data_IF_133049589862
#
_entry.id   IF_133049589862
#
_cell.length_a   1.000
_cell.length_b   1.000
_cell.length_c   1.000
_cell.angle_alpha   90.00
_cell.angle_beta   90.00
_cell.angle_gamma   90.00
#
_symmetry.space_group_name_H-M   'P 1'
#
loop_
_entity.id
_entity.type
_entity.pdbx_description
1 polymer ?
#
# COMPACT_ATOMS: atom_id res chain seq x y z
N UNK A 1 6.60 -17.24 3.22
CA UNK A 1 5.82 -18.49 4.22
C UNK A 1 4.79 -18.35 4.55
N UNK A 2 3.69 -19.54 4.22
CA UNK A 2 2.02 -19.71 3.96
C UNK A 2 2.20 -19.49 5.52
N UNK A 3 0.44 -19.06 5.84
CA UNK A 3 -0.25 -19.12 7.13
C UNK A 3 -0.68 -20.56 7.09
N UNK A 4 -0.10 -21.20 8.41
CA UNK A 4 -0.58 -23.08 8.30
C UNK A 4 -1.49 -22.93 9.83
N UNK A 5 -2.29 -23.85 10.33
CA UNK A 5 -3.11 -23.68 11.27
C UNK A 5 -2.48 -25.04 12.02
N UNK A 6 -2.83 -25.61 13.47
CA UNK A 6 -2.00 -26.17 14.73
C UNK A 6 -1.72 -27.75 14.13
N UNK A 7 -2.62 -28.11 12.92
CA UNK A 7 -1.65 -29.13 12.30
C UNK A 7 -1.10 -29.23 11.30
N UNK A 8 -0.71 -27.86 10.79
CA UNK A 8 0.00 -27.63 9.69
C UNK A 8 -0.59 -27.60 8.62
N UNK A 9 -1.65 -27.30 8.44
CA UNK A 9 -2.40 -27.47 6.88
C UNK A 9 -2.64 -25.75 6.71
N UNK A 10 -2.12 -25.56 5.42
CA UNK A 10 -2.38 -24.43 4.40
C UNK A 10 -3.52 -23.53 4.85
N UNK A 11 -3.67 -22.81 5.86
CA UNK A 11 -5.12 -21.65 5.97
C UNK A 11 -4.85 -20.71 4.94
N UNK A 12 -3.92 -20.14 4.50
CA UNK A 12 -3.48 -19.07 3.86
C UNK A 12 -2.33 -18.88 2.87
N UNK A 13 -2.38 -18.81 1.64
CA UNK A 13 -0.90 -18.19 1.16
C UNK A 13 -0.59 -16.93 0.98
N UNK A 14 0.61 -16.35 1.87
CA UNK A 14 1.11 -15.23 2.22
C UNK A 14 2.12 -14.81 1.58
N UNK A 15 1.90 -14.23 0.22
CA UNK A 15 2.62 -13.61 -1.02
C UNK A 15 2.65 -12.08 -0.56
N UNK A 16 3.86 -10.86 -0.75
CA UNK A 16 3.31 -9.86 -0.63
C UNK A 16 3.80 -9.47 -2.25
N UNK A 17 3.39 -8.32 -2.99
CA UNK A 17 4.56 -7.78 -3.87
C UNK A 17 4.47 -6.75 -3.58
N UNK A 18 5.71 -6.17 -3.52
CA UNK A 18 5.80 -4.67 -3.04
C UNK A 18 7.05 -4.24 -3.55
N UNK A 19 6.58 -2.67 -3.93
CA UNK A 19 7.41 -2.13 -5.00
C UNK A 19 8.96 -1.53 -4.25
N UNK A 20 9.86 -1.25 -4.94
CA UNK A 20 11.05 -1.18 -4.65
C UNK A 20 11.18 0.83 -4.85
N UNK A 21 10.19 1.23 -4.24
CA UNK A 21 10.23 2.25 -4.19
C UNK A 21 11.71 3.31 -4.04
N UNK A 22 12.62 2.90 -3.31
CA UNK A 22 14.06 3.11 -3.05
C UNK A 22 15.02 3.20 -4.32
N UNK A 23 14.34 2.55 -5.36
CA UNK A 23 14.69 2.28 -6.73
C UNK A 23 14.12 3.47 -7.57
N UNK A 24 13.31 4.23 -7.13
CA UNK A 24 12.57 5.10 -7.86
C UNK A 24 13.41 6.22 -7.92
N UNK A 25 13.36 6.98 -9.53
CA UNK A 25 14.13 8.75 -9.36
C UNK A 25 13.04 9.70 -9.48
N UNK A 26 13.48 10.41 -8.53
CA UNK A 26 13.05 11.62 -8.72
C UNK A 26 12.67 12.09 -10.21
N UNK A 27 11.29 13.08 -10.61
CA UNK A 27 11.56 13.17 -11.53
C UNK A 27 11.07 12.80 -12.66
N UNK A 28 11.67 11.24 -12.89
CA UNK A 28 11.41 10.39 -13.81
C UNK A 28 10.17 10.02 -13.41
N UNK A 29 10.07 8.88 -11.87
CA UNK A 29 8.67 7.96 -11.69
C UNK A 29 8.20 8.35 -10.83
N UNK A 30 8.16 10.09 -9.82
CA UNK A 30 6.88 10.41 -9.15
C UNK A 30 8.11 11.36 -9.63
N UNK A 31 6.94 13.19 -8.90
CA UNK A 31 7.38 14.36 -8.48
C UNK A 31 7.40 14.80 -7.29
N UNK A 32 6.45 14.09 -6.65
CA UNK A 32 6.27 14.48 -4.78
C UNK A 32 6.11 12.86 -4.60
N UNK A 33 6.87 12.91 -2.94
CA UNK A 33 6.54 11.93 -2.33
C UNK A 33 5.24 12.66 -1.40
N UNK A 34 4.66 11.48 -0.87
CA UNK A 34 3.17 11.65 -0.03
C UNK A 34 3.11 11.25 1.16
N UNK A 35 3.18 11.50 2.13
CA UNK A 35 2.86 10.75 3.72
C UNK A 35 0.95 11.52 3.89
N UNK A 36 0.06 10.34 4.15
CA UNK A 36 -1.26 11.10 4.96
C UNK A 36 -0.53 10.88 6.30
N UNK A 37 -0.25 11.64 6.90
CA UNK A 37 0.00 11.56 8.59
C UNK A 37 -0.93 12.38 9.05
N UNK A 38 -2.46 12.33 9.82
CA UNK A 38 -2.63 12.71 10.63
C UNK A 38 -1.74 13.42 11.59
N UNK A 39 -2.59 14.90 11.98
CA UNK A 39 -1.53 16.01 12.24
C UNK A 39 -1.90 15.55 14.22
N UNK A 40 -1.05 15.03 14.66
CA UNK A 40 -1.60 14.65 16.33
C UNK A 40 -2.33 15.48 17.53
N UNK A 41 -2.14 16.77 16.37
CA UNK A 41 -2.82 17.82 17.84
C UNK A 41 -4.69 17.73 17.52
N UNK A 42 -4.59 17.46 16.13
CA UNK A 42 -5.75 17.62 15.51
C UNK A 42 -6.58 15.99 16.30
N UNK A 43 -5.62 14.68 15.94
CA UNK A 43 -6.61 13.14 16.91
C UNK A 43 -6.89 13.68 18.11
N UNK A 44 -5.54 14.34 18.80
CA UNK A 44 -5.88 14.59 20.48
C UNK A 44 -6.97 15.19 20.54
N UNK A 45 -7.50 16.63 19.96
CA UNK A 45 -8.63 17.42 19.96
C UNK A 45 -9.59 16.71 19.52
N UNK A 46 -9.99 15.63 18.99
CA UNK A 46 -10.92 14.98 18.25
C UNK A 46 -11.70 14.01 19.68
N UNK A 47 -10.19 13.43 20.18
CA UNK A 47 -10.42 12.23 20.95
C UNK A 47 -10.73 13.02 22.27
N UNK A 48 -10.53 14.12 22.82
CA UNK A 48 -10.70 15.02 23.77
C UNK A 48 -12.25 15.66 24.04
N UNK A 49 -12.52 15.78 22.84
CA UNK A 49 -14.18 15.97 22.23
C UNK A 49 -15.04 15.11 22.17
N UNK A 50 -14.53 13.87 21.34
CA UNK A 50 -15.76 12.88 21.66
C UNK A 50 -15.80 12.37 22.82
N UNK A 51 -14.79 12.27 23.87
CA UNK A 51 -14.61 11.77 25.00
C UNK A 51 -15.51 12.68 25.84
N UNK A 52 -15.58 14.29 25.84
CA UNK A 52 -16.59 15.54 26.63
C UNK A 52 -18.08 15.12 26.30
N UNK A 53 -18.29 14.40 25.20
CA UNK A 53 -19.56 14.32 24.47
C UNK A 53 -20.11 13.23 24.53
N UNK A 54 -19.32 11.75 25.36
CA UNK A 54 -20.05 10.57 24.97
C UNK A 54 -20.08 9.81 23.92
N UNK A 55 -19.25 10.54 22.82
CA UNK A 55 -19.63 9.77 21.26
C UNK A 55 -18.47 8.64 21.79
N UNK A 56 -19.10 7.29 21.28
CA UNK A 56 -18.38 6.19 20.61
C UNK A 56 -17.74 6.55 19.13
N UNK A 57 -16.24 6.24 19.83
CA UNK A 57 -15.28 6.31 18.46
C UNK A 57 -14.95 4.81 18.17
N UNK A 58 -15.24 4.78 16.54
CA UNK A 58 -14.72 3.51 16.22
C UNK A 58 -13.41 3.17 15.32
N UNK A 59 -12.06 2.43 15.08
CA UNK A 59 -11.51 2.24 14.33
C UNK A 59 -11.59 1.80 13.22
N UNK A 60 -10.93 1.52 12.50
CA UNK A 60 -11.06 0.59 11.54
C UNK A 60 -9.89 0.44 10.57
N UNK A 61 -9.29 -0.31 10.52
CA UNK A 61 -7.91 -1.11 9.31
C UNK A 61 -8.07 -1.32 8.68
N UNK A 62 -8.25 -1.18 7.42
CA UNK A 62 -8.56 -1.22 5.58
C UNK A 62 -7.19 -2.05 5.62
N UNK A 63 -7.57 -3.14 5.24
CA UNK A 63 -6.73 -4.47 5.20
C UNK A 63 -6.38 -4.03 3.19
N UNK A 64 -5.44 -3.92 3.14
CA UNK A 64 -4.87 -3.82 0.86
C UNK A 64 -5.85 -2.29 0.67
N UNK A 65 -5.51 -0.91 1.27
CA UNK A 65 -6.33 -0.12 0.67
C UNK A 65 -5.57 0.09 -0.62
N UNK A 66 -4.38 0.34 -0.75
CA UNK A 66 -3.42 0.29 -1.44
C UNK A 66 -4.23 -0.11 -2.99
N UNK A 67 -4.44 -1.93 -2.73
CA UNK A 67 -4.75 -2.12 -4.00
C UNK A 67 -6.52 -1.87 -4.47
N UNK A 68 -6.71 -0.41 -3.77
CA UNK A 68 -8.11 -0.33 -4.04
C UNK A 68 -7.93 1.35 -4.52
N UNK A 69 -6.68 2.20 -4.44
CA UNK A 69 -6.17 3.21 -5.09
C UNK A 69 -5.92 3.21 -6.36
N UNK A 70 -6.36 4.26 -7.61
CA UNK A 70 -6.21 4.12 -8.64
C UNK A 70 -4.92 4.88 -8.55
N UNK A 71 -4.21 4.56 -9.59
CA UNK A 71 -2.53 5.37 -9.82
C UNK A 71 -3.07 6.08 -11.06
N UNK A 72 -2.63 7.69 -10.86
CA UNK A 72 -3.03 8.60 -11.76
C UNK A 72 -1.51 8.59 -12.68
N UNK A 73 -0.20 7.75 -12.26
CA UNK A 73 0.97 8.07 -12.54
C UNK A 73 0.73 6.97 -13.91
N UNK A 74 1.80 6.34 -14.47
CA UNK A 74 1.67 4.89 -15.60
C UNK A 74 3.37 4.85 -14.80
N UNK A 75 2.90 3.48 -13.56
CA UNK A 75 4.06 2.77 -13.43
C UNK A 75 4.88 1.69 -13.81
N UNK A 76 5.54 1.14 -13.59
CA UNK A 76 6.04 -0.28 -14.34
C UNK A 76 6.56 -0.50 -13.46
N UNK A 77 6.71 -2.06 -13.58
CA UNK A 77 7.26 -2.36 -12.12
C UNK A 77 8.07 -4.15 -13.19
N UNK A 78 9.49 -4.07 -12.67
CA UNK A 78 10.00 -5.66 -13.21
C UNK A 78 9.25 -6.51 -12.63
N UNK A 79 9.30 -7.45 -13.48
CA UNK A 79 8.75 -9.27 -13.22
C UNK A 79 9.08 -9.54 -12.26
N UNK A 80 8.33 -9.87 -10.97
CA UNK A 80 8.59 -10.88 -9.91
C UNK A 80 9.63 -11.65 -10.03
N UNK A 81 10.30 -12.00 -8.96
CA UNK A 81 11.50 -13.08 -9.25
C UNK A 81 10.67 -14.56 -8.97
N UNK A 82 10.31 -15.01 -9.29
CA UNK A 82 10.21 -16.89 -9.63
C UNK A 82 9.18 -16.76 -10.60
N UNK A 83 8.71 -15.21 -11.58
CA UNK A 83 7.02 -15.17 -11.89
C UNK A 83 7.73 -14.37 -13.24
N UNK A 84 8.44 -14.71 -14.32
CA UNK A 84 9.20 -14.26 -15.73
C UNK A 84 9.06 -14.69 -16.55
N UNK A 85 8.28 -14.30 -17.35
CA UNK A 85 7.96 -15.19 -18.76
C UNK A 85 8.79 -15.75 -19.49
N UNK A 86 9.10 -16.91 -19.26
CA UNK A 86 10.33 -17.02 -20.38
C UNK A 86 10.24 -16.75 -21.69
N UNK A 87 9.01 -16.55 -22.30
CA UNK A 87 9.07 -15.90 -23.24
C UNK A 87 9.63 -14.91 -23.46
N UNK A 88 9.08 -13.92 -22.52
CA UNK A 88 9.40 -12.18 -22.72
C UNK A 88 9.98 -11.51 -21.39
N UNK A 89 11.48 -12.54 -20.77
CA UNK A 89 11.79 -12.25 -20.27
C UNK A 89 12.21 -10.47 -19.83
N UNK A 90 12.28 -9.84 -20.59
CA UNK A 90 12.27 -8.24 -20.56
C UNK A 90 11.49 -7.43 -20.43
N UNK A 91 10.02 -7.99 -20.56
CA UNK A 91 8.86 -7.14 -20.15
C UNK A 91 8.46 -6.82 -19.05
N UNK A 92 7.76 -5.67 -18.62
CA UNK A 92 7.76 -4.90 -17.68
C UNK A 92 5.94 -4.82 -17.38
N UNK A 93 6.07 -4.96 -15.94
CA UNK A 93 4.26 -5.27 -15.75
C UNK A 93 4.04 -3.72 -15.47
N UNK A 94 2.65 -3.47 -16.28
CA UNK A 94 1.70 -1.76 -15.76
C UNK A 94 0.95 -2.05 -14.72
N UNK A 95 1.50 -0.80 -13.82
CA UNK A 95 0.61 -0.86 -11.97
C UNK A 95 -0.43 -0.24 -12.86
N UNK A 96 -1.56 -1.01 -12.42
CA UNK A 96 -3.43 -0.38 -12.72
C UNK A 96 -3.45 0.62 -11.21
N UNK A 97 -3.51 0.09 -10.41
CA UNK A 97 -3.56 0.33 -9.14
C UNK A 97 -2.21 0.81 -7.45
N UNK A 98 -2.05 1.19 -6.62
CA UNK A 98 -1.18 1.61 -5.98
C UNK A 98 -0.70 0.14 -5.44
N UNK A 99 0.71 0.43 -5.60
CA UNK A 99 1.45 -0.69 -4.66
C UNK A 99 2.10 -0.13 -3.44
N UNK A 100 2.19 -1.02 -2.08
CA UNK A 100 2.88 -0.57 -1.17
C UNK A 100 4.28 -0.25 -1.54
N UNK A 101 5.16 0.63 -1.08
CA UNK A 101 6.38 0.83 -1.62
C UNK A 101 6.57 1.93 -2.69
N UNK A 102 5.69 2.17 -3.26
CA UNK A 102 5.46 3.58 -4.30
C UNK A 102 5.47 4.77 -3.75
N UNK A 103 6.74 5.90 -3.78
CA UNK A 103 6.60 6.91 -3.26
C UNK A 103 5.13 7.96 -3.03
N UNK A 104 4.74 7.51 -4.42
CA UNK A 104 3.17 8.33 -4.56
C UNK A 104 1.77 7.38 -4.30
N UNK A 105 2.35 5.98 -3.85
CA UNK A 105 0.79 4.86 -3.36
C UNK A 105 0.48 5.42 -1.91
N UNK A 106 0.41 6.51 -1.25
CA UNK A 106 0.05 6.77 -0.23
C UNK A 106 -1.17 8.34 -0.59
N UNK A 107 -1.00 8.80 -1.90
CA UNK A 107 -1.73 9.87 -2.58
C UNK A 107 -2.81 9.21 -2.88
N UNK A 108 -2.99 7.69 -3.36
CA UNK A 108 -3.90 6.97 -4.19
C UNK A 108 -4.94 6.44 -3.31
N UNK A 109 -4.85 6.88 -2.36
CA UNK A 109 -5.44 6.47 -0.84
C UNK A 109 -5.88 7.23 0.01
N UNK A 110 -5.61 8.17 0.16
CA UNK A 110 -5.93 9.76 0.69
C UNK A 110 -6.85 10.23 0.16
N UNK A 111 -7.83 10.36 1.31
CA UNK A 111 -9.02 10.91 1.00
C UNK A 111 -9.31 12.27 1.37
#
# INVERSE_FOLDING_TARGET
KNKRDEENTVIRNKSRLVAKGYAQKEEVDYEESFAPVARLKAVRLFITYAAHKSITVYQMDVKTAFLYGPLKEEVYVNQPDGFVDPYHPEKVYRLKKALYGLKQAPKAVSV
#
